data_IF_848497762503
#
_entry.id   IF_848497762503
#
_cell.length_a   1.000
_cell.length_b   1.000
_cell.length_c   1.000
_cell.angle_alpha   90.00
_cell.angle_beta   90.00
_cell.angle_gamma   90.00
#
_symmetry.space_group_name_H-M   'P 1'
#
loop_
_entity.id
_entity.type
_entity.pdbx_description
1 polymer ?
#
# COMPACT_ATOMS: atom_id res chain seq x y z
N UNK A 1 -5.22 -8.61 -11.49
CA UNK A 1 -4.37 -8.31 -10.88
C UNK A 1 -4.08 -7.34 -9.51
N UNK A 2 -3.83 -8.03 -8.30
CA UNK A 2 -3.56 -8.29 -6.99
C UNK A 2 -2.75 -6.77 -6.90
N UNK A 3 -3.22 -5.98 -5.94
CA UNK A 3 -2.20 -4.61 -6.02
C UNK A 3 -1.10 -4.95 -5.03
N UNK A 4 -0.26 -5.69 -5.92
CA UNK A 4 1.18 -6.01 -4.96
C UNK A 4 2.09 -4.64 -5.63
N UNK A 5 1.36 -3.50 -5.30
CA UNK A 5 2.96 -2.62 -5.16
C UNK A 5 3.57 -2.64 -4.10
N UNK A 6 3.94 -3.49 -4.18
CA UNK A 6 5.33 -3.55 -3.08
C UNK A 6 6.45 -3.46 -3.53
N UNK A 7 7.42 -2.20 -3.13
CA UNK A 7 8.65 -2.09 -3.48
C UNK A 7 9.34 -3.46 -3.74
N UNK A 8 9.42 -3.78 -5.17
CA UNK A 8 10.34 -5.08 -5.89
C UNK A 8 11.89 -5.15 -5.06
N UNK A 9 12.09 -6.28 -4.87
CA UNK A 9 13.00 -6.98 -3.71
C UNK A 9 14.13 -6.41 -4.34
N UNK A 10 14.58 -5.76 -5.73
CA UNK A 10 15.76 -5.09 -6.23
C UNK A 10 15.70 -3.70 -4.96
N UNK A 11 14.49 -2.72 -5.68
CA UNK A 11 14.00 -1.47 -5.12
C UNK A 11 13.97 -1.56 -3.45
N UNK A 12 13.84 -2.70 -2.83
CA UNK A 12 14.24 -3.04 -1.20
C UNK A 12 15.77 -2.65 -0.79
N UNK A 13 16.55 -3.50 -1.46
CA UNK A 13 17.67 -3.51 -1.34
C UNK A 13 18.37 -2.51 -1.61
N UNK A 14 18.40 -1.61 -3.05
CA UNK A 14 18.71 -0.21 -2.84
C UNK A 14 18.28 0.67 -2.06
N UNK A 15 17.07 0.23 -1.45
CA UNK A 15 16.89 1.61 0.02
C UNK A 15 17.66 0.81 0.90
N UNK A 16 17.90 -0.35 1.37
CA UNK A 16 19.07 -0.93 2.47
C UNK A 16 20.22 -0.12 1.94
N UNK A 17 20.49 -0.35 1.24
CA UNK A 17 22.24 0.30 0.73
C UNK A 17 22.02 1.62 1.23
N UNK A 18 20.85 2.88 1.03
CA UNK A 18 20.86 4.23 0.87
C UNK A 18 20.61 4.07 2.81
N UNK A 19 20.15 4.01 3.11
CA UNK A 19 20.00 3.53 4.59
C UNK A 19 20.77 3.73 5.42
N UNK A 20 21.81 2.75 4.89
CA UNK A 20 23.05 1.92 5.69
C UNK A 20 24.63 2.79 5.23
N UNK A 21 23.89 3.75 3.52
CA UNK A 21 25.04 4.33 3.27
C UNK A 21 25.65 5.90 4.22
N UNK A 22 26.76 6.12 5.27
CA UNK A 22 26.87 7.09 5.60
C UNK A 22 27.03 8.81 5.30
N UNK A 23 27.13 8.47 3.88
CA UNK A 23 27.21 9.85 3.00
C UNK A 23 25.86 10.28 2.51
N UNK A 24 24.42 9.66 2.88
CA UNK A 24 23.18 9.94 2.92
C UNK A 24 22.59 10.78 3.38
N UNK A 25 21.96 11.80 2.94
CA UNK A 25 21.57 12.94 3.90
C UNK A 25 19.71 12.39 4.28
N UNK A 26 19.56 12.76 5.68
CA UNK A 26 18.05 12.37 6.32
C UNK A 26 17.12 12.55 5.35
N UNK A 27 16.59 12.90 4.09
CA UNK A 27 15.63 13.13 3.25
C UNK A 27 15.75 11.90 2.74
N UNK A 28 17.17 11.45 1.99
CA UNK A 28 17.25 10.73 1.05
C UNK A 28 16.91 9.08 2.02
N UNK A 29 17.33 9.18 3.21
CA UNK A 29 16.87 7.76 4.10
C UNK A 29 15.20 8.23 4.65
N UNK A 30 14.74 8.93 4.64
CA UNK A 30 13.31 9.06 4.58
C UNK A 30 12.50 8.46 4.19
N UNK A 31 12.91 8.63 2.87
CA UNK A 31 12.46 8.03 1.32
C UNK A 31 12.99 6.74 1.16
N UNK A 32 14.07 6.32 1.03
CA UNK A 32 14.47 4.71 1.52
C UNK A 32 13.65 3.87 2.41
N UNK A 33 13.59 4.81 3.82
CA UNK A 33 12.76 4.29 4.56
C UNK A 33 11.41 3.29 4.43
N UNK A 34 10.86 5.02 3.74
CA UNK A 34 9.18 4.29 3.35
C UNK A 34 9.47 3.28 2.09
N UNK A 35 10.33 3.37 1.31
CA UNK A 35 10.62 2.09 0.21
C UNK A 35 10.55 1.11 0.86
N UNK A 36 11.38 0.76 1.86
CA UNK A 36 11.90 -0.26 2.37
C UNK A 36 11.25 -1.13 3.57
N UNK A 37 10.48 0.12 4.15
CA UNK A 37 8.80 -0.42 4.71
C UNK A 37 7.76 -1.07 4.01
N UNK A 38 7.53 0.05 2.44
CA UNK A 38 6.25 -0.92 1.77
C UNK A 38 6.77 -1.90 1.24
N UNK A 39 8.31 -2.27 1.27
CA UNK A 39 8.88 -3.64 0.39
C UNK A 39 8.44 -4.91 1.64
N UNK A 40 8.34 -4.71 3.07
CA UNK A 40 8.42 -5.37 4.01
C UNK A 40 6.98 -5.68 4.91
N UNK A 41 6.50 -4.79 4.39
CA UNK A 41 4.90 -5.13 4.82
C UNK A 41 3.72 -6.08 4.16
N UNK A 42 3.48 -7.12 4.76
CA UNK A 42 2.62 -8.04 4.96
C UNK A 42 0.81 -7.48 5.42
N UNK A 43 1.16 -6.23 5.84
CA UNK A 43 0.12 -5.71 6.37
C UNK A 43 -0.88 -4.99 5.77
N UNK A 44 -2.24 -5.40 5.43
CA UNK A 44 -3.08 -5.46 4.47
C UNK A 44 -4.63 -4.88 4.74
N UNK A 45 -5.43 -4.62 4.38
CA UNK A 45 -6.73 -3.91 5.04
C UNK A 45 -7.79 -5.36 5.35
N UNK A 46 -7.78 -5.28 6.73
CA UNK A 46 -8.26 -6.23 7.27
C UNK A 46 -9.84 -6.14 7.15
N UNK A 47 -10.72 -7.93 6.86
CA UNK A 47 -11.84 -7.74 6.66
C UNK A 47 -12.79 -6.68 7.19
N UNK A 48 -12.73 -6.89 8.49
CA UNK A 48 -13.31 -5.30 8.97
C UNK A 48 -13.25 -3.78 8.23
N UNK A 49 -12.05 -3.47 7.80
CA UNK A 49 -11.53 -1.96 7.36
C UNK A 49 -12.08 -2.43 6.25
N UNK A 50 -12.18 -3.25 5.43
CA UNK A 50 -12.34 -3.39 4.01
C UNK A 50 -14.16 -3.36 3.86
N UNK A 51 -14.81 -3.92 4.70
CA UNK A 51 -16.51 -4.30 5.39
C UNK A 51 -16.98 -2.95 4.89
N UNK A 52 -16.39 -1.96 6.45
CA UNK A 52 -16.41 -0.27 6.30
C UNK A 52 -16.27 0.66 5.20
N UNK A 53 -15.51 0.37 4.30
CA UNK A 53 -14.71 0.84 2.94
C UNK A 53 -15.28 0.29 2.18
N UNK A 54 -16.32 -0.52 2.26
CA UNK A 54 -17.22 -1.10 0.90
C UNK A 54 -18.73 0.04 1.33
N UNK A 55 -18.74 -0.25 2.63
CA UNK A 55 -20.08 1.03 3.34
C UNK A 55 -20.12 2.07 2.61
N UNK A 56 -18.56 2.59 2.91
CA UNK A 56 -18.44 4.11 2.74
C UNK A 56 -18.76 4.10 1.47
N UNK A 57 -18.13 3.80 0.88
CA UNK A 57 -18.19 3.42 -0.95
C UNK A 57 -19.32 3.37 -1.56
N UNK A 58 -20.65 2.55 -0.97
CA UNK A 58 -21.76 2.85 -0.95
C UNK A 58 -22.85 3.80 -0.09
N UNK A 59 -22.38 4.19 0.76
CA UNK A 59 -23.17 5.17 1.27
C UNK A 59 -23.18 6.81 0.30
N UNK A 60 -24.25 7.00 -0.20
CA UNK A 60 -24.86 8.22 -1.08
C UNK A 60 -24.70 9.38 0.26
N UNK A 61 -24.21 9.49 0.98
CA UNK A 61 -23.80 10.55 2.00
C UNK A 61 -22.26 10.72 2.06
N UNK A 62 -21.31 9.96 2.09
CA UNK A 62 -19.88 10.29 1.61
C UNK A 62 -19.43 10.95 0.78
N UNK A 63 -18.75 11.59 1.67
CA UNK A 63 -17.91 12.97 0.29
C UNK A 63 -17.22 12.19 -0.56
N UNK A 64 -16.43 12.82 -1.48
CA UNK A 64 -15.65 11.65 -2.64
C UNK A 64 -14.41 11.77 -1.91
N UNK A 65 -13.61 12.44 -1.11
CA UNK A 65 -12.30 12.18 -0.25
C UNK A 65 -12.54 11.27 0.24
N UNK A 66 -13.81 10.79 0.80
CA UNK A 66 -14.15 9.78 2.01
C UNK A 66 -14.06 8.19 1.28
N UNK A 67 -14.26 8.46 0.06
CA UNK A 67 -14.99 7.34 -1.14
C UNK A 67 -13.24 7.20 -2.09
N UNK A 68 -12.32 8.10 -1.83
CA UNK A 68 -11.00 7.75 -2.45
C UNK A 68 -9.89 7.19 -1.49
N UNK A 69 -10.38 7.66 -0.35
CA UNK A 69 -9.71 6.57 0.72
C UNK A 69 -10.31 5.34 0.93
N UNK A 70 -11.59 5.06 0.85
CA UNK A 70 -12.13 3.71 1.24
C UNK A 70 -11.58 2.96 -0.09
N UNK A 71 -11.36 3.54 -1.24
CA UNK A 71 -11.32 2.64 -2.47
C UNK A 71 -9.94 2.23 -2.33
N UNK A 72 -9.25 3.35 -1.80
CA UNK A 72 -7.42 3.27 -1.48
C UNK A 72 -7.30 1.63 -0.50
N UNK A 73 -7.73 1.93 0.47
CA UNK A 73 -8.13 0.95 1.46
C UNK A 73 -8.85 0.01 1.11
N UNK A 74 -9.69 -0.32 0.00
CA UNK A 74 -10.11 -1.96 -0.05
C UNK A 74 -9.58 -2.69 -1.56
N UNK A 75 -8.65 -1.74 -2.17
CA UNK A 75 -7.94 -1.81 -3.06
C UNK A 75 -6.54 -2.85 -2.42
N UNK A 76 -6.44 -2.36 -1.19
CA UNK A 76 -4.94 -2.72 -0.25
C UNK A 76 -5.52 -4.18 0.22
N UNK A 77 -6.93 -4.73 0.33
CA UNK A 77 -7.35 -5.99 1.14
C UNK A 77 -6.95 -7.04 -0.68
N UNK A 78 -6.31 -8.08 0.30
CA UNK A 78 -5.65 -9.31 -0.83
C UNK A 78 -6.95 -9.79 -1.04
N UNK A 79 -7.40 -10.03 -2.12
CA UNK A 79 -8.91 -10.51 -2.74
C UNK A 79 -8.65 -11.60 -3.32
N UNK A 80 -9.13 -13.09 -2.88
CA UNK A 80 -9.35 -13.65 -4.00
C UNK A 80 -10.48 -13.75 -5.13
N UNK A 81 -10.28 -12.75 -5.63
CA UNK A 81 -10.95 -12.12 -6.51
C UNK A 81 -10.21 -11.32 -7.69
N UNK A 82 -9.59 -11.61 -8.58
CA UNK A 82 -9.39 -11.02 -10.18
C UNK A 82 -8.29 -11.81 -10.65
N UNK A 83 -8.42 -13.42 -10.68
CA UNK A 83 -8.01 -14.38 -11.11
C UNK A 83 -8.75 -15.14 -12.29
N UNK A 84 -9.76 -14.46 -12.85
CA UNK A 84 -10.69 -14.85 -13.85
C UNK A 84 -10.44 -13.99 -15.12
N UNK A 85 -10.05 -14.99 -16.45
CA UNK A 85 -10.50 -14.97 -17.52
C UNK A 85 -9.54 -13.26 -18.16
N UNK A 86 -8.58 -13.30 -18.38
CA UNK A 86 -7.96 -13.47 -19.99
C UNK A 86 -6.80 -13.17 -19.88
#
# INVERSE_FOLDING_TARGET
MAQKKKTSPKAAAAAAKTLKSPSTGAKSKSAAGSALAQSNTKKVTSKKAATAASKTLRDGRSSAKSKSAAGSALSQKPGKGRGGKR
#
